data_IF_036064910272
#
_entry.id   IF_036064910272
#
_cell.length_a   1.000
_cell.length_b   1.000
_cell.length_c   1.000
_cell.angle_alpha   90.00
_cell.angle_beta   90.00
_cell.angle_gamma   90.00
#
_symmetry.space_group_name_H-M   'P 1'
#
loop_
_entity.id
_entity.type
_entity.pdbx_description
1 polymer ?
#
# COMPACT_ATOMS: atom_id res chain seq x y z
N UNK A 1 25.15 2.52 -20.09
CA UNK A 1 24.45 2.45 -18.42
C UNK A 1 23.56 1.69 -18.63
N UNK A 2 23.87 0.50 -17.27
CA UNK A 2 23.19 -0.41 -17.08
C UNK A 2 22.07 0.38 -16.53
N UNK A 3 20.75 0.21 -17.21
CA UNK A 3 19.53 0.63 -16.66
C UNK A 3 19.16 -0.65 -15.83
N UNK A 4 18.66 0.40 -14.66
CA UNK A 4 18.56 -0.65 -13.10
C UNK A 4 16.91 -1.18 -13.07
N UNK A 5 16.51 -2.50 -13.71
CA UNK A 5 15.36 -2.80 -13.63
C UNK A 5 14.68 -3.22 -12.50
N UNK A 6 15.13 -3.12 -11.22
CA UNK A 6 14.44 -3.38 -9.87
C UNK A 6 14.50 -2.34 -8.95
N UNK A 7 13.48 -1.95 -8.21
CA UNK A 7 13.40 -0.82 -7.19
C UNK A 7 14.40 -1.02 -5.93
N UNK A 8 14.73 0.19 -5.79
CA UNK A 8 15.45 -0.21 -4.66
C UNK A 8 14.95 -0.71 -3.28
N UNK A 9 15.22 -1.34 -2.28
CA UNK A 9 14.93 -2.38 -1.62
C UNK A 9 13.99 -1.33 -0.49
N UNK A 10 14.52 -0.28 -0.38
CA UNK A 10 13.70 0.70 0.41
C UNK A 10 11.90 0.44 0.16
N UNK A 11 12.16 0.95 -1.42
CA UNK A 11 10.22 0.95 -1.62
C UNK A 11 10.22 -0.43 -1.87
N UNK A 12 10.50 -1.36 -2.32
CA UNK A 12 10.12 -2.82 -1.82
C UNK A 12 9.57 -3.10 -0.77
N UNK A 13 10.72 -2.65 0.72
CA UNK A 13 10.33 -3.24 1.75
C UNK A 13 8.70 -2.71 2.42
N UNK A 14 8.71 -1.09 2.10
CA UNK A 14 7.45 -0.43 2.20
C UNK A 14 6.52 -0.40 1.45
N UNK A 15 6.44 -0.94 0.16
CA UNK A 15 5.67 -1.81 -0.70
C UNK A 15 4.63 -3.24 0.59
N UNK A 16 5.64 -4.11 0.30
CA UNK A 16 5.48 -5.69 0.89
C UNK A 16 4.78 -5.56 2.36
N UNK A 17 5.56 -4.34 3.26
CA UNK A 17 4.65 -3.76 4.74
C UNK A 17 3.51 -2.93 4.45
N UNK A 18 3.44 -2.43 3.90
CA UNK A 18 1.99 -1.31 3.89
C UNK A 18 1.13 -2.86 3.27
N UNK A 19 1.52 -3.34 1.80
CA UNK A 19 0.66 -4.49 1.40
C UNK A 19 0.05 -5.33 2.38
N UNK A 20 0.78 -6.38 3.39
CA UNK A 20 0.73 -7.15 4.62
C UNK A 20 -0.20 -6.29 5.47
N UNK A 21 0.22 -4.82 5.69
CA UNK A 21 -0.57 -4.48 6.88
C UNK A 21 -1.80 -3.87 6.46
N UNK A 22 -2.28 -3.41 5.67
CA UNK A 22 -3.61 -3.16 4.27
C UNK A 22 -4.04 -4.27 4.15
N UNK A 23 -4.27 -5.34 3.95
CA UNK A 23 -4.50 -7.07 3.65
C UNK A 23 -5.51 -7.22 4.89
N UNK A 24 -4.44 -7.19 5.90
CA UNK A 24 -4.45 -7.68 7.13
C UNK A 24 -5.73 -6.80 7.77
N UNK A 25 -5.40 -5.27 8.00
CA UNK A 25 -6.51 -4.89 8.38
C UNK A 25 -8.10 -5.09 7.72
N UNK A 26 -8.22 -5.27 6.37
CA UNK A 26 -9.08 -5.32 5.41
C UNK A 26 -9.85 -6.69 6.00
N UNK A 27 -9.20 -7.43 6.42
CA UNK A 27 -9.51 -8.59 6.71
C UNK A 27 -9.97 -8.86 8.35
N UNK A 28 -9.83 -8.01 9.00
CA UNK A 28 -9.76 -7.55 10.60
C UNK A 28 -10.92 -7.16 10.68
N UNK A 29 -11.26 -5.82 9.55
CA UNK A 29 -12.37 -4.97 8.95
C UNK A 29 -13.91 -5.86 8.90
N UNK A 30 -13.65 -6.82 8.31
CA UNK A 30 -14.56 -8.20 8.27
C UNK A 30 -15.26 -8.61 9.26
N UNK A 31 -13.99 -8.66 9.74
CA UNK A 31 -14.78 -9.63 11.18
C UNK A 31 -14.90 -8.86 12.51
N UNK A 32 -14.80 -7.69 12.53
CA UNK A 32 -14.99 -6.81 14.03
C UNK A 32 -16.05 -7.11 14.61
N UNK A 33 -17.38 -7.96 14.26
CA UNK A 33 -18.72 -7.47 15.01
C UNK A 33 -18.47 -6.79 16.39
N UNK A 34 -18.72 -7.06 17.54
CA UNK A 34 -18.91 -6.96 18.67
C UNK A 34 -17.76 -7.37 19.74
N UNK A 35 -16.43 -7.32 18.55
CA UNK A 35 -15.55 -7.61 19.34
C UNK A 35 -14.14 -6.44 19.80
N UNK A 36 -14.22 -5.48 21.14
CA UNK A 36 -13.92 -4.47 21.47
C UNK A 36 -12.02 -4.72 20.97
N UNK A 37 -11.61 -6.11 20.80
CA UNK A 37 -10.13 -6.17 21.04
C UNK A 37 -9.84 -5.96 19.46
N UNK A 38 -10.83 -6.74 18.57
CA UNK A 38 -10.73 -6.43 17.19
C UNK A 38 -11.09 -4.61 16.54
N UNK A 39 -11.75 -3.89 17.03
CA UNK A 39 -12.04 -2.94 16.93
C UNK A 39 -10.92 -2.04 17.32
N UNK A 40 -10.29 -2.17 18.62
CA UNK A 40 -8.65 -1.40 19.08
C UNK A 40 -7.60 -1.99 18.23
N UNK A 41 -7.71 -3.19 17.78
CA UNK A 41 -6.77 -3.71 16.43
C UNK A 41 -6.73 -2.90 15.11
N UNK A 42 -7.87 -3.15 14.59
CA UNK A 42 -8.59 -2.22 13.41
C UNK A 42 -8.17 -0.49 13.19
N UNK A 43 -8.38 -0.26 14.34
CA UNK A 43 -8.09 1.58 14.10
C UNK A 43 -6.51 1.44 14.68
N UNK A 44 -6.04 0.75 15.11
CA UNK A 44 -4.25 0.92 16.01
C UNK A 44 -4.02 0.49 14.29
N UNK A 45 -3.85 -0.49 13.75
CA UNK A 45 -3.19 -0.85 12.38
C UNK A 45 -3.20 0.38 11.37
N UNK A 46 -5.05 0.40 11.26
CA UNK A 46 -5.37 2.17 10.38
C UNK A 46 -4.79 2.86 10.99
N UNK A 47 -4.39 3.72 11.72
CA UNK A 47 -3.24 4.61 12.12
C UNK A 47 -1.85 4.36 11.58
N UNK A 48 -1.46 3.20 11.89
CA UNK A 48 0.14 2.52 11.19
C UNK A 48 -0.04 2.35 10.11
N UNK A 49 -0.85 1.96 9.27
CA UNK A 49 -1.27 2.43 7.74
C UNK A 49 -0.79 3.84 7.36
N UNK A 50 -2.19 4.56 7.85
CA UNK A 50 -1.98 6.46 7.13
C UNK A 50 0.13 6.61 7.72
N UNK A 51 0.64 6.16 8.63
CA UNK A 51 2.21 6.80 8.68
C UNK A 51 2.91 6.25 7.86
N UNK A 52 2.70 4.70 7.50
CA UNK A 52 3.81 4.02 6.52
C UNK A 52 3.21 4.51 4.68
N UNK A 53 1.99 5.35 4.71
CA UNK A 53 1.40 5.39 3.33
C UNK A 53 2.39 7.22 3.15
N UNK A 54 1.94 7.91 4.35
CA UNK A 54 2.72 8.94 4.04
C UNK A 54 5.14 8.60 3.87
N UNK A 55 5.32 7.55 4.45
CA UNK A 55 6.68 7.31 4.62
C UNK A 55 7.07 6.76 3.33
N UNK A 56 6.12 5.84 2.65
CA UNK A 56 6.12 5.59 1.21
C UNK A 56 6.42 6.94 0.05
N UNK A 57 5.55 7.53 0.23
CA UNK A 57 5.13 8.75 -0.61
C UNK A 57 6.86 9.64 -0.47
N UNK A 58 7.10 10.20 0.48
CA UNK A 58 8.05 10.31 0.85
C UNK A 58 9.71 9.72 0.47
N UNK A 59 9.56 8.41 0.61
CA UNK A 59 10.44 7.62 0.27
C UNK A 59 10.50 7.26 -1.50
N UNK A 60 9.41 7.54 -1.85
CA UNK A 60 9.16 7.41 -3.66
C UNK A 60 9.71 8.58 -4.23
N UNK A 61 9.35 9.57 -3.40
CA UNK A 61 10.01 10.90 -3.97
C UNK A 61 11.56 11.55 -3.94
N UNK A 62 11.93 10.90 -2.70
CA UNK A 62 13.73 11.01 -2.44
C UNK A 62 14.16 10.33 -3.99
N UNK A 63 13.54 8.68 -3.94
CA UNK A 63 14.26 8.19 -4.85
C UNK A 63 13.65 8.13 -6.32
N UNK A 64 12.93 9.15 -6.28
CA UNK A 64 12.53 9.36 -7.71
C UNK A 64 13.30 9.12 -9.24
N UNK A 65 14.71 9.52 -9.00
CA UNK A 65 16.07 9.26 -10.00
C UNK A 65 16.18 7.83 -10.14
N UNK A 66 15.81 7.14 -9.07
CA UNK A 66 16.36 5.42 -9.00
C UNK A 66 15.55 4.37 -9.50
N UNK A 67 13.95 5.19 -9.82
CA UNK A 67 13.28 4.37 -9.85
C UNK A 67 12.93 3.49 -11.78
N UNK A 68 13.09 2.38 -11.61
CA UNK A 68 13.05 1.53 -13.00
C UNK A 68 11.79 2.89 -13.35
N UNK A 69 11.81 2.76 -15.24
CA UNK A 69 11.03 2.89 -15.92
C UNK A 69 9.78 2.14 -15.72
N UNK A 70 8.65 2.73 -16.65
CA UNK A 70 7.65 2.03 -16.39
C UNK A 70 7.16 0.90 -17.37
N UNK A 71 6.74 -0.30 -17.14
CA UNK A 71 6.70 -1.36 -18.24
C UNK A 71 5.64 -1.19 -19.27
N UNK A 72 4.84 0.15 -18.89
CA UNK A 72 4.15 0.45 -20.24
C UNK A 72 4.45 1.60 -21.07
N UNK A 73 4.68 2.01 -22.33
CA UNK A 73 5.00 3.34 -22.91
C UNK A 73 4.32 3.99 -22.64
N UNK A 74 4.78 5.62 -22.14
CA UNK A 74 4.14 6.48 -21.89
C UNK A 74 3.31 6.46 -23.27
N UNK A 75 2.35 7.31 -22.79
CA UNK A 75 1.06 8.25 -24.01
C UNK A 75 0.21 6.82 -23.79
N UNK A 76 0.63 5.52 -24.19
CA UNK A 76 -0.50 4.00 -23.98
C UNK A 76 -1.92 4.46 -23.21
N UNK A 77 -2.90 3.80 -23.27
CA UNK A 77 -3.75 3.68 -22.35
C UNK A 77 -3.62 2.59 -21.69
N UNK A 78 -2.93 1.71 -21.23
CA UNK A 78 -2.36 1.08 -20.07
C UNK A 78 -1.49 1.88 -19.28
N UNK A 79 -0.37 2.85 -20.27
CA UNK A 79 0.07 3.58 -19.15
C UNK A 79 -0.29 4.84 -18.45
N UNK A 80 -1.69 4.82 -18.87
CA UNK A 80 -2.92 5.56 -17.97
C UNK A 80 -3.50 5.06 -17.31
N UNK A 81 -3.97 3.93 -17.28
CA UNK A 81 -4.60 2.87 -16.64
C UNK A 81 -3.81 2.88 -15.48
N UNK A 82 -2.73 2.12 -15.79
CA UNK A 82 -1.15 2.15 -14.33
C UNK A 82 -1.22 3.08 -13.29
N UNK A 83 -0.84 4.22 -13.78
CA UNK A 83 -0.96 5.08 -13.04
C UNK A 83 -2.01 6.09 -12.06
N UNK A 84 -3.15 5.95 -12.92
CA UNK A 84 -4.78 5.85 -12.22
C UNK A 84 -5.08 4.98 -10.92
N UNK A 85 -4.43 3.19 -11.14
CA UNK A 85 -4.55 2.34 -10.56
C UNK A 85 -3.89 3.03 -9.24
N UNK A 86 -2.60 3.07 -9.33
CA UNK A 86 -1.76 3.25 -8.35
C UNK A 86 -2.39 4.82 -7.66
N UNK A 87 -2.39 6.08 -8.70
CA UNK A 87 -3.24 7.04 -8.09
C UNK A 87 -4.24 7.04 -7.01
N UNK A 88 -5.10 5.96 -7.54
CA UNK A 88 -6.69 5.63 -6.43
C UNK A 88 -6.05 4.94 -5.56
N UNK A 89 -5.38 4.21 -5.42
CA UNK A 89 -4.59 3.35 -4.13
C UNK A 89 -4.02 4.45 -3.34
N UNK A 90 -3.03 5.25 -4.06
CA UNK A 90 -2.66 6.29 -2.67
C UNK A 90 -3.81 6.83 -1.69
N UNK A 91 -4.47 7.53 -2.96
CA UNK A 91 -6.08 8.31 -2.07
C UNK A 91 -6.60 7.80 -1.29
N UNK A 92 -7.17 6.11 -1.14
CA UNK A 92 -7.92 5.47 -0.53
C UNK A 92 -6.80 5.33 0.75
N UNK A 93 -6.16 4.78 0.35
CA UNK A 93 -4.67 4.27 1.86
C UNK A 93 -4.79 5.51 2.76
N UNK A 94 -4.54 7.09 2.15
CA UNK A 94 -4.76 8.16 3.24
C UNK A 94 -6.44 8.38 3.54
N UNK A 95 -7.02 8.58 2.77
CA UNK A 95 -8.74 8.74 2.89
C UNK A 95 -9.38 7.98 3.79
N UNK A 96 -9.50 6.32 3.96
CA UNK A 96 -10.03 5.42 4.75
C UNK A 96 -9.94 5.53 6.01
N UNK A 97 -8.53 5.57 6.63
CA UNK A 97 -8.02 5.82 8.06
C UNK A 97 -8.30 6.95 8.41
N UNK A 98 -8.05 8.31 7.73
CA UNK A 98 -8.64 9.53 7.83
C UNK A 98 -10.67 9.72 8.66
N UNK A 99 -11.18 8.77 7.64
CA UNK A 99 -12.48 8.33 7.96
C UNK A 99 -12.96 7.47 9.00
N UNK A 100 -11.91 6.71 9.46
CA UNK A 100 -11.85 6.26 10.63
C UNK A 100 -11.67 6.81 11.41
N UNK A 101 -10.62 7.54 11.75
CA UNK A 101 -10.48 8.34 12.71
C UNK A 101 -11.31 9.46 12.98
N UNK A 102 -12.18 10.35 11.79
CA UNK A 102 -13.01 11.22 12.13
C UNK A 102 -14.42 10.69 12.97
N UNK A 103 -14.88 9.40 12.18
CA UNK A 103 -15.64 8.60 12.95
C UNK A 103 -15.76 8.44 14.06
N UNK A 104 -14.04 8.35 14.40
CA UNK A 104 -14.46 7.32 16.11
C UNK A 104 -14.11 8.67 17.25
N UNK A 105 -13.76 9.82 16.36
CA UNK A 105 -13.84 11.23 17.13
C UNK A 105 -15.38 11.56 17.57
N UNK A 106 -16.36 11.75 15.98
CA UNK A 106 -17.98 12.14 16.02
C UNK A 106 -18.65 11.01 16.85
N UNK A 107 -18.23 9.94 17.16
CA UNK A 107 -18.91 8.84 18.07
C UNK A 107 -18.29 9.34 19.42
N UNK A 108 -17.57 10.11 20.20
CA UNK A 108 -17.19 10.33 21.18
C UNK A 108 -16.10 9.83 22.12
N UNK A 109 -15.11 9.21 21.13
CA UNK A 109 -13.66 8.50 21.32
C UNK A 109 -12.54 8.92 20.77
N UNK A 110 -11.87 8.51 21.30
CA UNK A 110 -9.88 8.88 20.96
C UNK A 110 -9.70 8.13 20.25
N UNK A 111 -8.98 8.29 19.01
CA UNK A 111 -8.44 7.14 18.42
C UNK A 111 -6.77 7.45 19.14
N UNK A 112 -6.99 5.95 19.61
CA UNK A 112 -5.35 5.24 19.91
C UNK A 112 -4.34 4.37 19.12
N UNK A 113 -3.82 4.13 18.92
CA UNK A 113 -2.40 3.72 18.70
C UNK A 113 -1.93 2.56 19.29
N UNK A 114 -2.33 1.28 19.35
CA UNK A 114 -1.80 0.44 20.29
C UNK A 114 -1.47 0.39 21.63
N UNK A 115 -2.09 1.91 22.08
CA UNK A 115 -2.66 2.23 23.56
C UNK A 115 -0.98 3.08 23.87
N UNK A 116 -0.06 3.16 22.95
CA UNK A 116 0.96 3.96 23.03
C UNK A 116 1.04 5.47 22.89
N UNK A 117 -0.34 6.22 22.50
CA UNK A 117 -1.01 7.67 22.05
C UNK A 117 -2.08 7.49 21.56
N UNK A 118 -2.96 8.87 21.65
CA UNK A 118 -4.00 9.03 21.15
C UNK A 118 -3.94 10.23 20.23
N UNK A 119 -4.58 10.20 19.03
CA UNK A 119 -4.10 11.24 18.11
C UNK A 119 -5.46 12.28 18.62
N UNK A 120 -5.25 13.73 18.00
CA UNK A 120 -5.77 14.76 18.94
C UNK A 120 -7.54 14.56 17.97
N UNK A 121 -8.46 14.97 18.48
CA UNK A 121 -10.06 15.40 18.06
C UNK A 121 -9.53 16.19 16.88
N UNK A 122 -10.42 15.75 15.93
CA UNK A 122 -10.43 16.71 14.50
C UNK A 122 -12.19 16.92 14.10
N UNK A 123 -12.98 16.26 14.98
CA UNK A 123 -14.04 16.84 14.44
C UNK A 123 -14.80 16.61 15.99
N UNK A 124 -15.68 17.13 16.40
CA UNK A 124 -16.85 17.43 17.65
C UNK A 124 -17.64 16.15 17.23
N UNK A 125 -18.42 15.62 19.01
CA UNK A 125 -19.21 14.87 18.63
C UNK A 125 -20.77 14.86 18.28
N UNK A 126 -20.48 14.02 17.38
CA UNK A 126 -22.24 14.17 16.64
C UNK A 126 -22.70 12.10 16.11
N UNK A 127 -23.22 12.04 16.80
CA UNK A 127 -24.12 10.50 16.07
C UNK A 127 -24.64 10.58 14.71
N UNK A 128 -25.07 11.64 14.27
CA UNK A 128 -25.42 11.74 12.78
C UNK A 128 -23.88 11.65 11.81
N UNK A 129 -22.63 12.52 12.17
CA UNK A 129 -21.64 12.53 11.90
C UNK A 129 -21.05 10.82 11.92
N UNK A 130 -21.61 10.62 12.79
CA UNK A 130 -20.45 8.84 12.69
C UNK A 130 -20.92 8.14 12.23
N UNK A 131 -22.30 8.27 12.01
CA UNK A 131 -22.96 7.17 11.30
C UNK A 131 -22.43 7.49 9.59
N UNK A 132 -22.98 8.58 9.14
CA UNK A 132 -22.03 9.08 7.99
C UNK A 132 -20.66 8.64 7.66
N UNK A 133 -19.67 9.17 8.17
CA UNK A 133 -18.84 9.24 8.10
C UNK A 133 -18.02 7.17 8.00
N UNK A 134 -19.12 6.64 8.99
CA UNK A 134 -19.13 5.03 9.02
C UNK A 134 -19.23 4.13 7.79
N UNK A 135 -20.47 4.58 7.26
CA UNK A 135 -21.11 4.47 6.19
C UNK A 135 -19.81 4.83 4.71
N UNK A 136 -19.45 6.47 4.66
CA UNK A 136 -18.42 6.30 3.97
C UNK A 136 -16.85 5.77 3.86
N UNK A 137 -16.67 5.48 5.39
CA UNK A 137 -15.19 4.28 5.21
C UNK A 137 -15.78 2.94 4.91
N UNK A 138 -16.42 2.72 5.16
CA UNK A 138 -17.15 1.23 4.82
C UNK A 138 -17.47 0.93 3.38
N UNK A 139 -17.81 1.88 2.87
CA UNK A 139 -18.25 1.70 1.22
C UNK A 139 -16.65 2.10 0.35
N UNK A 140 -15.61 3.32 0.33
CA UNK A 140 -14.54 3.21 0.23
C UNK A 140 -13.62 2.01 0.49
N UNK A 141 -13.63 1.19 1.80
CA UNK A 141 -13.02 0.11 2.08
C UNK A 141 -13.66 -0.95 0.98
N UNK A 142 -14.70 -1.48 0.74
CA UNK A 142 -14.93 -2.36 -0.33
C UNK A 142 -14.12 -2.10 -1.61
N UNK A 143 -14.36 -0.35 -1.90
CA UNK A 143 -13.44 -0.40 -3.12
C UNK A 143 -12.55 -0.19 -3.36
N UNK A 144 -11.89 0.26 -2.32
CA UNK A 144 -9.70 0.28 -1.71
C UNK A 144 -9.97 -2.07 -2.24
N UNK A 145 -10.84 -2.18 -1.47
CA UNK A 145 -10.62 -4.37 -1.29
C UNK A 145 -10.61 -4.44 -2.94
N UNK A 146 -11.95 -4.18 -3.97
CA UNK A 146 -11.93 -4.54 -5.33
C UNK A 146 -10.14 -3.78 -6.14
N UNK A 147 -9.83 -2.60 -5.74
CA UNK A 147 -9.17 -1.92 -6.37
C UNK A 147 -7.90 -2.83 -6.12
N UNK A 148 -7.31 -3.36 -5.12
CA UNK A 148 -6.18 -3.84 -4.76
C UNK A 148 -6.27 -5.14 -5.49
N UNK A 149 -7.88 -6.07 -5.40
CA UNK A 149 -7.72 -7.27 -6.33
C UNK A 149 -7.52 -6.90 -7.78
N UNK A 150 -7.66 -6.08 -8.56
CA UNK A 150 -7.29 -5.15 -9.81
C UNK A 150 -6.01 -4.96 -9.69
N UNK A 151 -5.40 -4.63 -9.04
CA UNK A 151 -4.06 -4.41 -8.92
C UNK A 151 -2.93 -5.69 -8.95
N UNK A 152 -3.53 -6.66 -8.29
CA UNK A 152 -2.94 -7.70 -8.32
C UNK A 152 -3.54 -8.87 -9.46
N UNK A 153 -4.68 -8.73 -10.15
CA UNK A 153 -4.81 -9.61 -11.03
C UNK A 153 -4.18 -8.66 -12.21
N UNK A 154 -3.95 -7.67 -12.21
CA UNK A 154 -2.80 -6.92 -13.08
C UNK A 154 -1.31 -7.06 -13.34
N UNK A 155 -0.77 -7.62 -11.91
CA UNK A 155 0.70 -8.15 -12.14
C UNK A 155 0.67 -9.62 -12.70
N UNK A 156 -0.08 -10.05 -11.57
CA UNK A 156 -0.42 -11.46 -12.26
C UNK A 156 -0.66 -11.76 -14.10
N UNK A 157 -1.47 -11.39 -14.98
CA UNK A 157 -2.16 -10.96 -15.66
C UNK A 157 -0.83 -10.50 -16.64
N UNK A 158 0.25 -9.48 -16.55
CA UNK A 158 1.71 -9.21 -16.90
C UNK A 158 2.49 -10.91 -16.73
N UNK A 159 2.58 -11.44 -16.11
CA UNK A 159 3.16 -12.66 -15.85
C UNK A 159 3.13 -13.56 -16.69
N UNK A 160 1.59 -13.45 -16.90
CA UNK A 160 0.99 -15.10 -17.40
C UNK A 160 1.03 -14.74 -19.31
N UNK A 161 0.86 -13.81 -19.42
CA UNK A 161 0.34 -13.26 -20.84
C UNK A 161 1.51 -12.32 -21.57
N UNK A 162 2.59 -12.00 -21.20
CA UNK A 162 3.45 -10.99 -21.36
C UNK A 162 4.75 -11.60 -21.42
N UNK A 163 5.17 -12.70 -20.62
CA UNK A 163 6.10 -12.93 -20.44
C UNK A 163 7.39 -11.60 -19.66
N UNK A 164 6.76 -10.65 -19.14
CA UNK A 164 7.47 -9.34 -18.29
C UNK A 164 7.35 -10.06 -16.95
N UNK A 165 8.03 -10.63 -16.18
CA UNK A 165 7.63 -10.74 -14.90
C UNK A 165 7.91 -9.73 -14.24
N UNK A 166 6.61 -8.69 -13.44
CA UNK A 166 6.96 -8.14 -12.54
C UNK A 166 7.79 -8.33 -11.50
N UNK A 167 7.09 -9.55 -10.92
CA UNK A 167 7.24 -9.65 -9.13
C UNK A 167 8.55 -9.25 -9.47
N UNK A 168 9.93 -9.70 -9.92
CA UNK A 168 11.25 -9.95 -9.37
C UNK A 168 11.67 -7.90 -9.23
N UNK A 169 10.88 -7.28 -10.04
CA UNK A 169 11.17 -5.93 -10.17
C UNK A 169 10.80 -5.55 -8.37
N UNK A 170 9.90 -6.02 -7.73
CA UNK A 170 9.37 -5.63 -6.20
C UNK A 170 9.76 -6.34 -5.16
N UNK A 171 10.15 -7.53 -5.55
CA UNK A 171 10.49 -8.23 -4.42
C UNK A 171 11.57 -8.12 -3.99
N UNK A 172 12.07 -7.95 -2.13
CA UNK A 172 13.05 -7.67 -1.71
C UNK A 172 13.98 -8.14 -1.61
N UNK A 173 14.04 -9.64 -2.50
CA UNK A 173 15.50 -10.61 -2.17
C UNK A 173 16.41 -9.90 -3.17
N UNK A 174 17.80 -10.06 -2.71
CA UNK A 174 18.85 -9.62 -3.99
C UNK A 174 18.98 -10.79 -4.18
N UNK A 175 18.74 -11.23 -5.62
CA UNK A 175 19.10 -12.22 -6.58
C UNK A 175 21.13 -12.27 -6.60
N UNK A 176 21.08 -13.17 -5.85
CA UNK A 176 22.99 -13.55 -5.68
C UNK A 176 23.35 -13.33 -7.49
N UNK A 177 24.35 -12.65 -7.56
CA UNK A 177 24.67 -12.67 -8.89
C UNK A 177 25.71 -13.68 -8.49
N UNK A 178 25.30 -15.01 -9.44
CA UNK A 178 26.41 -15.57 -9.69
C UNK A 178 27.33 -15.18 -10.52
N UNK A 179 28.37 -15.14 -10.15
CA UNK A 179 30.04 -14.51 -10.36
C UNK A 179 29.79 -15.82 -11.40
N UNK A 180 30.21 -15.33 -12.88
CA UNK A 180 30.24 -15.56 -13.63
C UNK A 180 32.05 -16.17 -13.73
N UNK A 181 32.22 -17.18 -13.40
CA UNK A 181 33.65 -17.63 -12.88
C UNK A 181 33.75 -17.49 -14.68
N UNK A 182 34.65 -16.36 -15.13
CA UNK A 182 35.44 -16.41 -16.42
C UNK A 182 36.49 -17.57 -16.55
N UNK A 183 36.34 -18.00 -17.37
CA UNK A 183 36.99 -19.24 -17.15
C UNK A 183 38.89 -18.69 -17.88
N UNK A 184 39.33 -19.28 -16.73
CA UNK A 184 40.88 -19.14 -16.79
C UNK A 184 41.51 -19.51 -18.08
N UNK A 185 42.27 -18.43 -18.86
CA UNK A 185 42.71 -18.98 -19.75
C UNK A 185 43.94 -18.94 -19.80
N UNK A 186 43.90 -20.31 -20.04
CA UNK A 186 45.13 -21.64 -20.85
C UNK A 186 45.88 -20.47 -20.85
N UNK A 187 47.33 -19.58 -20.45
CA UNK A 187 48.45 -19.64 -20.84
C UNK A 187 49.69 -20.95 -20.98
N UNK A 188 49.40 -20.97 -22.56
CA UNK A 188 50.87 -21.77 -23.26
C UNK A 188 51.57 -20.94 -23.85
#
# INVERSE_FOLDING_TARGET
MKTNTRYPLSISLLHWLLAAALIGNLIVGLLLDDNEDLVSLHKSIGIAILGLVALRIVNRLRMRRSLPPSVNPAGTLKHFAERSVHGLLYVLMFAIPMLGWMKTNAAGHTASCFGLFSLPTLVPRSRELSHWLGELHALTAYGLAALVGLHVLGAVAHKLFRSENVFPRILPLRARVARQQLPSGDRN
#
